data_IF_374099552755
#
_entry.id   IF_374099552755
#
_cell.length_a   1.000
_cell.length_b   1.000
_cell.length_c   1.000
_cell.angle_alpha   90.00
_cell.angle_beta   90.00
_cell.angle_gamma   90.00
#
_symmetry.space_group_name_H-M   'P 1'
#
loop_
_entity.id
_entity.type
_entity.pdbx_description
1 polymer ?
#
# COMPACT_ATOMS: atom_id res chain seq x y z
N UNK A 1 -19.21 0.62 -5.48
CA UNK A 1 -17.58 -0.25 -4.99
C UNK A 1 -16.92 0.75 -4.02
N UNK A 2 -16.68 0.14 -2.88
CA UNK A 2 -16.19 1.15 -1.59
C UNK A 2 -14.72 0.58 -1.69
N UNK A 3 -13.60 1.91 -1.70
CA UNK A 3 -12.21 1.06 -1.67
C UNK A 3 -11.93 2.35 -0.39
N UNK A 4 -10.44 1.71 -0.01
CA UNK A 4 -9.80 2.31 0.88
C UNK A 4 -8.38 2.07 0.46
N UNK A 5 -7.59 3.24 0.29
CA UNK A 5 -6.00 3.44 -0.41
C UNK A 5 -5.13 4.05 0.89
N UNK A 6 -4.06 3.44 1.13
CA UNK A 6 -3.34 4.00 2.23
C UNK A 6 -2.02 4.12 1.57
N UNK A 7 -1.46 5.28 1.31
CA UNK A 7 -0.11 5.82 0.38
C UNK A 7 0.78 6.23 1.37
N UNK A 8 1.24 5.68 2.26
CA UNK A 8 2.24 5.73 2.86
C UNK A 8 3.57 5.38 3.61
N UNK A 9 4.23 5.16 4.79
CA UNK A 9 5.18 4.24 5.21
C UNK A 9 4.71 2.96 5.48
N UNK A 10 5.17 1.77 4.79
CA UNK A 10 5.00 0.49 5.76
C UNK A 10 6.10 0.61 6.79
N UNK A 11 6.73 -0.51 7.46
CA UNK A 11 7.25 -1.43 8.54
C UNK A 11 6.77 -2.78 8.66
N UNK A 12 7.56 -3.50 8.67
CA UNK A 12 7.57 -4.99 8.26
C UNK A 12 8.32 -5.41 9.60
N UNK A 13 7.66 -5.91 10.99
CA UNK A 13 8.36 -6.77 12.19
C UNK A 13 8.63 -7.94 12.24
N UNK A 14 9.94 -8.48 11.20
CA UNK A 14 9.59 -9.79 11.00
C UNK A 14 9.84 -10.80 11.93
N UNK A 15 10.22 -10.35 13.50
CA UNK A 15 10.08 -10.78 14.43
C UNK A 15 8.54 -11.27 15.04
N UNK A 16 7.63 -10.54 14.87
CA UNK A 16 6.24 -10.19 15.02
C UNK A 16 5.64 -9.45 14.30
N UNK A 17 5.50 -10.20 13.64
CA UNK A 17 4.14 -9.47 12.14
C UNK A 17 3.11 -8.94 12.91
N UNK A 18 2.74 -9.06 13.60
CA UNK A 18 1.46 -8.26 14.19
C UNK A 18 1.65 -6.91 14.46
N UNK A 19 3.30 -6.63 15.01
CA UNK A 19 3.21 -5.12 15.31
C UNK A 19 3.94 -4.43 13.83
N UNK A 20 3.48 -5.19 12.54
CA UNK A 20 3.61 -4.43 11.55
C UNK A 20 2.66 -3.35 11.59
N UNK A 21 3.14 -2.37 11.05
CA UNK A 21 2.58 -1.05 10.89
C UNK A 21 2.38 0.16 10.02
N UNK A 22 1.45 0.74 9.79
CA UNK A 22 1.67 2.14 8.90
C UNK A 22 1.69 3.23 9.76
N UNK A 23 3.00 4.38 9.18
CA UNK A 23 2.84 5.32 9.90
C UNK A 23 1.75 5.93 8.91
N UNK A 24 1.72 6.90 10.08
CA UNK A 24 0.42 7.97 9.26
C UNK A 24 1.02 9.11 9.02
N UNK A 25 0.50 10.30 8.53
CA UNK A 25 1.08 11.77 8.34
C UNK A 25 1.19 12.35 9.66
N UNK A 26 0.40 11.60 10.55
CA UNK A 26 0.62 12.77 11.78
C UNK A 26 2.07 11.94 13.17
N UNK A 27 2.37 11.04 12.35
CA UNK A 27 3.62 10.25 12.85
C UNK A 27 3.20 8.88 13.84
N UNK A 28 1.58 8.51 14.13
CA UNK A 28 1.02 7.84 15.05
C UNK A 28 0.90 6.35 14.03
N UNK A 29 1.44 5.17 14.30
CA UNK A 29 1.43 3.94 13.80
C UNK A 29 0.15 3.47 14.06
N UNK A 30 -0.91 2.68 12.70
CA UNK A 30 -1.50 1.29 12.75
C UNK A 30 -0.86 0.08 12.82
N UNK A 31 -0.66 -0.41 13.83
CA UNK A 31 -0.18 -1.68 13.55
C UNK A 31 -1.16 -2.70 13.29
N UNK A 32 -0.75 -4.08 12.61
CA UNK A 32 -1.85 -4.73 12.00
C UNK A 32 -2.92 -5.67 13.45
N UNK A 33 -2.38 -5.66 14.17
CA UNK A 33 -3.44 -5.74 15.59
C UNK A 33 -4.48 -4.80 15.18
N UNK A 34 -4.06 -3.41 15.75
CA UNK A 34 -5.13 -2.26 15.00
C UNK A 34 -5.80 -2.32 14.15
N UNK A 35 -5.82 -2.83 13.14
CA UNK A 35 -6.24 -2.98 11.47
C UNK A 35 -7.41 -3.72 11.66
N UNK A 36 -7.00 -5.09 12.80
CA UNK A 36 -7.93 -6.18 12.59
C UNK A 36 -9.09 -6.08 13.44
N UNK A 37 -8.97 -4.92 14.58
CA UNK A 37 -9.90 -4.72 15.19
C UNK A 37 -11.00 -3.73 14.61
N UNK A 38 -10.62 -3.09 13.69
CA UNK A 38 -11.48 -1.84 12.81
C UNK A 38 -12.52 -2.82 11.89
N UNK A 39 -13.62 -2.13 11.89
CA UNK A 39 -14.90 -3.23 11.12
C UNK A 39 -14.53 -2.70 10.12
N UNK A 40 -14.14 -3.41 8.96
CA UNK A 40 -14.53 -2.98 7.20
C UNK A 40 -14.96 -4.02 6.22
N UNK A 41 -15.84 -4.10 7.02
CA UNK A 41 -17.13 -5.02 6.27
C UNK A 41 -17.70 -4.42 4.87
N UNK A 42 -18.01 -3.30 4.89
CA UNK A 42 -18.50 -2.33 4.02
C UNK A 42 -17.52 -2.01 2.65
N UNK A 43 -15.85 -2.22 2.92
CA UNK A 43 -14.85 -1.88 2.22
C UNK A 43 -14.58 -3.27 1.02
N UNK A 44 -14.63 -3.30 -0.15
CA UNK A 44 -14.85 -3.95 -1.45
C UNK A 44 -12.99 -4.09 -1.29
N UNK A 45 -12.06 -3.34 -1.38
CA UNK A 45 -10.84 -2.95 -1.88
C UNK A 45 -10.05 -2.38 -0.96
N UNK A 46 -9.38 -3.15 -0.22
CA UNK A 46 -8.00 -2.46 0.01
C UNK A 46 -6.78 -1.78 -0.41
N UNK A 47 -6.36 -0.94 -0.87
CA UNK A 47 -4.88 -0.84 -1.57
C UNK A 47 -3.80 -0.24 -0.42
N UNK A 48 -2.66 -0.74 -0.54
CA UNK A 48 -1.53 -0.88 0.27
C UNK A 48 -0.34 -0.37 -0.57
N UNK A 49 -0.20 0.90 -0.99
CA UNK A 49 0.49 1.66 -1.79
C UNK A 49 1.44 2.02 -1.00
N UNK A 50 2.00 1.27 0.54
CA UNK A 50 3.44 1.53 1.41
C UNK A 50 4.50 0.35 0.62
N UNK A 51 5.89 0.25 1.27
CA UNK A 51 7.11 -0.77 0.94
C UNK A 51 6.20 -1.82 1.44
N UNK A 52 6.88 -3.09 0.90
CA UNK A 52 7.10 -4.10 1.89
C UNK A 52 5.65 -4.52 2.62
N UNK A 53 4.50 -3.82 2.45
CA UNK A 53 3.31 -4.43 3.04
C UNK A 53 2.60 -5.77 2.71
N UNK A 54 3.07 -6.23 1.72
CA UNK A 54 2.76 -7.23 1.73
C UNK A 54 3.80 -8.95 2.07
N UNK A 55 4.66 -8.23 2.51
CA UNK A 55 5.58 -9.36 3.66
C UNK A 55 4.90 -9.89 4.24
N UNK A 56 4.83 -11.32 4.59
CA UNK A 56 4.34 -12.32 5.14
C UNK A 56 5.11 -13.42 5.83
N UNK A 57 5.21 -13.26 7.22
CA UNK A 57 5.83 -13.71 8.26
C UNK A 57 5.54 -15.17 8.42
N UNK A 58 6.65 -15.98 8.42
CA UNK A 58 5.75 -17.28 8.74
C UNK A 58 6.47 -17.73 10.18
N UNK A 59 5.71 -17.26 11.46
CA UNK A 59 5.88 -17.61 12.90
C UNK A 59 5.76 -19.48 12.67
N UNK A 60 6.90 -20.38 12.52
CA UNK A 60 6.77 -21.31 13.40
C UNK A 60 6.47 -22.70 12.69
N UNK A 61 5.45 -22.24 11.67
CA UNK A 61 4.11 -22.53 11.09
C UNK A 61 4.48 -22.43 9.41
N UNK A 62 4.93 -23.09 8.74
CA UNK A 62 4.44 -22.33 7.07
C UNK A 62 3.18 -22.52 6.37
N UNK A 63 1.96 -22.52 7.31
CA UNK A 63 0.35 -22.36 6.76
C UNK A 63 0.19 -20.88 7.48
N UNK A 64 0.56 -19.81 8.34
CA UNK A 64 0.29 -19.15 9.05
C UNK A 64 0.60 -17.89 8.35
N UNK A 65 -0.03 -17.08 7.77
CA UNK A 65 -0.16 -15.88 6.91
C UNK A 65 -0.67 -14.70 8.37
N UNK A 66 0.14 -13.69 8.31
CA UNK A 66 0.19 -12.98 9.27
C UNK A 66 0.77 -11.84 8.70
N UNK A 67 -0.03 -10.79 9.45
CA UNK A 67 1.00 -8.95 8.70
C UNK A 67 -0.25 -8.08 8.47
N UNK A 68 0.21 -6.91 7.44
CA UNK A 68 -1.07 -6.08 7.11
C UNK A 68 -2.21 -6.33 6.15
N UNK A 69 -2.09 -7.25 5.13
CA UNK A 69 -2.93 -7.70 4.43
C UNK A 69 -4.14 -9.06 5.20
N UNK A 70 -3.58 -9.47 5.95
CA UNK A 70 -3.92 -10.91 6.52
C UNK A 70 -5.21 -9.56 7.71
N UNK A 71 -4.91 -8.63 8.42
CA UNK A 71 -5.11 -8.06 9.31
C UNK A 71 -6.35 -7.58 8.38
N UNK A 72 -6.15 -6.73 7.60
CA UNK A 72 -7.54 -5.87 6.58
C UNK A 72 -8.30 -6.74 6.09
N UNK A 73 -8.05 -8.22 5.38
CA UNK A 73 -8.74 -9.31 5.55
C UNK A 73 -10.11 -10.27 6.83
N UNK A 74 -8.66 -9.74 7.72
CA UNK A 74 -9.37 -10.13 9.12
C UNK A 74 -10.59 -9.14 9.60
N UNK A 75 -10.52 -7.96 9.60
CA UNK A 75 -11.67 -6.47 9.37
C UNK A 75 -12.47 -6.88 8.36
N UNK A 76 -12.66 -7.58 7.99
CA UNK A 76 -13.86 -8.03 6.93
C UNK A 76 -13.67 -7.45 5.10
N UNK A 77 -12.77 -6.98 4.97
CA UNK A 77 -12.14 -6.27 3.51
C UNK A 77 -12.04 -7.85 2.41
N UNK A 78 -12.67 -7.12 1.68
CA UNK A 78 -12.63 -8.47 0.38
C UNK A 78 -11.67 -8.84 -0.62
N UNK A 79 -11.42 -7.80 -0.43
CA UNK A 79 -9.93 -8.37 -1.27
C UNK A 79 -8.86 -6.89 -0.75
N UNK A 80 -7.41 -7.53 -1.25
CA UNK A 80 -6.11 -6.48 -0.71
C UNK A 80 -5.30 -6.97 -1.47
N UNK A 81 -4.74 -5.64 -2.15
CA UNK A 81 -3.64 -5.14 -2.89
C UNK A 81 -2.65 -4.41 -2.48
N UNK A 82 -1.25 -5.36 -2.06
CA UNK A 82 -0.19 -4.96 -1.44
C UNK A 82 1.35 -4.87 -2.51
N UNK A 83 2.27 -4.21 -2.26
CA UNK A 83 3.77 -4.57 -2.62
C UNK A 83 4.05 -5.60 -1.93
N UNK A 84 5.44 -6.62 -2.68
CA UNK A 84 5.96 -7.80 -1.95
C UNK A 84 7.11 -7.34 -2.36
N UNK A 85 7.79 -6.24 -2.50
CA UNK A 85 8.81 -5.84 -2.05
C UNK A 85 9.03 -4.16 -2.29
N UNK A 86 10.36 -3.56 -1.48
CA UNK A 86 10.24 -2.22 -1.95
C UNK A 86 10.03 -1.34 -3.08
N UNK A 87 8.58 -0.68 -3.76
CA UNK A 87 8.49 -0.18 -4.96
C UNK A 87 8.42 1.80 -5.04
N UNK A 88 8.91 1.69 -6.10
CA UNK A 88 9.20 3.30 -6.44
C UNK A 88 7.35 4.04 -5.81
N UNK A 89 7.57 5.16 -5.48
CA UNK A 89 6.27 5.80 -5.17
C UNK A 89 5.19 6.14 -6.31
N UNK A 90 6.01 6.69 -7.16
CA UNK A 90 5.55 7.44 -8.28
C UNK A 90 4.47 6.33 -9.08
N UNK A 91 5.73 5.13 -9.13
CA UNK A 91 5.08 3.78 -10.14
C UNK A 91 3.77 3.62 -9.69
N UNK A 92 4.25 3.05 -8.10
CA UNK A 92 3.17 2.34 -7.49
C UNK A 92 1.52 2.75 -7.57
N UNK A 93 1.94 4.62 -7.19
CA UNK A 93 0.49 5.17 -7.22
C UNK A 93 0.11 5.31 -8.79
N UNK A 94 0.74 5.58 -9.98
CA UNK A 94 0.02 5.20 -11.15
C UNK A 94 -0.46 3.92 -11.34
N UNK A 95 0.14 2.55 -11.07
CA UNK A 95 -0.24 1.20 -10.75
C UNK A 95 -1.77 1.40 -10.03
N UNK A 96 -1.77 2.02 -8.58
CA UNK A 96 -2.94 1.81 -8.07
C UNK A 96 -3.79 2.25 -8.16
N UNK A 97 -3.63 3.80 -8.62
CA UNK A 97 -4.71 4.77 -9.18
C UNK A 97 -5.36 3.72 -10.64
N UNK A 98 -4.60 3.27 -11.79
CA UNK A 98 -5.04 2.78 -12.82
C UNK A 98 -6.04 1.27 -12.62
N UNK A 99 -5.75 0.61 -11.61
CA UNK A 99 -6.61 -0.28 -10.57
C UNK A 99 -7.76 0.42 -9.98
N UNK A 100 -7.60 1.02 -9.87
CA UNK A 100 -9.08 1.52 -9.02
C UNK A 100 -9.98 2.33 -10.23
N UNK A 101 -9.64 2.86 -11.27
CA UNK A 101 -10.27 2.91 -12.40
C UNK A 101 -10.93 1.73 -13.25
N UNK A 102 -10.22 0.88 -13.66
CA UNK A 102 -10.43 -0.51 -13.54
C UNK A 102 -11.61 -0.97 -12.99
N UNK A 103 -11.49 -1.37 -11.63
CA UNK A 103 -12.35 -1.81 -10.95
C UNK A 103 -13.37 -1.18 -10.93
N UNK A 104 -13.74 0.35 -10.58
CA UNK A 104 -14.95 1.21 -10.60
C UNK A 104 -15.44 0.98 -12.17
N UNK A 105 -15.09 0.93 -12.96
CA UNK A 105 -15.62 0.43 -14.64
C UNK A 105 -15.86 -1.32 -14.78
N UNK A 106 -15.99 -1.72 -13.23
CA UNK A 106 -16.79 -2.76 -13.40
C UNK A 106 -16.04 -4.15 -13.19
N UNK A 107 -14.75 -3.87 -13.27
CA UNK A 107 -14.14 -5.50 -13.27
C UNK A 107 -13.41 -5.73 -12.00
N UNK A 108 -13.34 -6.92 -11.47
CA UNK A 108 -12.91 -7.88 -9.94
C UNK A 108 -11.90 -7.01 -9.56
N UNK A 109 -11.42 -7.05 -8.71
CA UNK A 109 -9.77 -6.38 -8.42
C UNK A 109 -9.07 -7.05 -8.86
N UNK A 110 -8.61 -8.33 -9.04
CA UNK A 110 -7.86 -9.20 -10.18
C UNK A 110 -7.63 -9.20 -11.56
N UNK A 111 -8.87 -8.82 -11.85
CA UNK A 111 -8.57 -8.26 -13.81
C UNK A 111 -8.34 -7.06 -13.45
N UNK A 112 -8.78 -5.90 -12.51
CA UNK A 112 -8.17 -4.62 -12.17
C UNK A 112 -7.11 -4.14 -12.05
N UNK A 113 -6.28 -4.97 -11.33
CA UNK A 113 -5.20 -5.02 -11.03
C UNK A 113 -4.28 -6.00 -12.24
N UNK A 114 -4.36 -6.85 -12.99
CA UNK A 114 -4.26 -7.55 -14.33
C UNK A 114 -4.02 -6.31 -15.14
N UNK A 115 -4.65 -5.46 -15.51
CA UNK A 115 -5.48 -4.36 -16.92
C UNK A 115 -4.20 -2.93 -16.07
N UNK A 116 -3.95 -2.89 -14.74
CA UNK A 116 -3.13 -2.16 -14.86
C UNK A 116 -1.71 -2.35 -14.99
N UNK A 117 -1.28 -3.61 -14.47
CA UNK A 117 -0.23 -4.39 -15.14
C UNK A 117 0.14 -4.32 -16.21
N UNK A 118 -0.62 -5.01 -17.29
CA UNK A 118 -0.29 -4.54 -18.34
C UNK A 118 -0.21 -3.37 -19.36
N UNK A 119 -1.11 -2.46 -19.01
CA UNK A 119 -1.09 -1.08 -19.33
C UNK A 119 0.12 -0.52 -18.89
N UNK A 120 0.83 -0.88 -17.46
CA UNK A 120 2.22 -1.07 -17.18
C UNK A 120 3.63 -0.73 -17.78
N UNK A 121 3.64 -2.45 -18.09
CA UNK A 121 4.48 -2.69 -19.40
C UNK A 121 4.32 -2.53 -20.69
N UNK A 122 3.08 -2.16 -20.61
CA UNK A 122 2.97 -1.24 -21.81
C UNK A 122 3.36 0.19 -22.42
N UNK A 123 4.01 0.82 -20.96
CA UNK A 123 4.09 2.18 -21.39
C UNK A 123 2.91 2.61 -21.75
N UNK A 124 1.43 2.51 -20.88
CA UNK A 124 0.15 3.05 -21.52
C UNK A 124 -0.36 3.97 -20.20
N UNK A 125 0.57 4.33 -19.49
CA UNK A 125 0.25 4.77 -17.93
C UNK A 125 0.69 6.24 -17.62
N UNK A 126 -0.47 7.21 -17.75
CA UNK A 126 -0.74 8.48 -17.11
C UNK A 126 0.69 8.87 -16.37
N UNK A 127 1.54 10.06 -16.77
CA UNK A 127 2.67 10.55 -15.62
C UNK A 127 1.98 10.68 -14.60
N UNK A 128 2.66 10.95 -13.40
CA UNK A 128 2.40 11.52 -11.86
C UNK A 128 1.95 12.82 -11.89
N UNK A 129 2.59 14.02 -12.98
CA UNK A 129 1.69 15.01 -13.60
C UNK A 129 0.32 15.22 -13.91
N UNK A 130 0.65 14.17 -15.28
CA UNK A 130 -0.87 14.22 -15.63
C UNK A 130 -2.08 13.87 -14.72
N UNK A 131 -1.64 12.63 -13.68
CA UNK A 131 -2.40 12.42 -12.58
C UNK A 131 -2.57 13.37 -11.60
N UNK A 132 -1.60 14.03 -11.10
CA UNK A 132 -1.91 14.90 -10.42
C UNK A 132 -2.41 16.60 -10.76
N UNK A 133 -2.83 16.55 -11.71
CA UNK A 133 -3.39 17.96 -12.47
C UNK A 133 -2.44 18.90 -12.78
N UNK A 134 -0.71 18.46 -13.22
CA UNK A 134 -0.11 19.54 -13.60
C UNK A 134 0.66 19.51 -12.62
N UNK A 135 1.52 20.77 -12.71
CA UNK A 135 2.88 21.80 -12.06
C UNK A 135 2.50 21.93 -10.75
N UNK A 136 1.66 21.92 -10.85
CA UNK A 136 0.81 23.35 -9.88
C UNK A 136 0.52 22.84 -8.16
N UNK A 137 0.42 21.89 -8.36
CA UNK A 137 0.58 20.67 -7.14
C UNK A 137 0.96 19.86 -6.87
N UNK A 138 2.26 19.53 -7.68
CA UNK A 138 3.55 19.06 -7.80
C UNK A 138 4.64 20.14 -7.07
N UNK A 139 3.89 21.84 -7.24
CA UNK A 139 5.40 22.46 -6.62
C UNK A 139 4.75 22.93 -5.29
N UNK A 140 3.56 22.63 -5.15
CA UNK A 140 2.82 22.39 -3.57
C UNK A 140 3.12 21.01 -2.57
N UNK A 141 3.36 19.98 -2.94
CA UNK A 141 4.24 18.96 -2.69
C UNK A 141 5.42 18.89 -2.63
N UNK A 142 6.20 19.72 -3.38
CA UNK A 142 7.74 20.04 -3.14
C UNK A 142 8.15 20.98 -1.67
N UNK A 143 6.78 21.65 -1.41
CA UNK A 143 7.07 22.86 -0.44
C UNK A 143 6.54 22.11 1.20
N UNK A 144 6.00 20.66 0.83
CA UNK A 144 5.68 20.30 2.12
C UNK A 144 7.06 19.90 2.47
N UNK A 145 7.18 20.16 3.45
CA UNK A 145 9.02 19.71 3.98
C UNK A 145 8.39 17.98 4.20
N UNK A 146 9.61 16.98 3.89
CA UNK A 146 9.01 15.71 4.09
C UNK A 146 9.45 15.24 5.17
N UNK A 147 7.95 14.69 5.94
CA UNK A 147 8.33 14.10 7.71
C UNK A 147 9.28 13.35 7.60
N UNK A 148 10.34 13.83 7.83
CA UNK A 148 11.56 12.87 8.35
C UNK A 148 10.97 12.05 9.39
N UNK A 149 10.55 11.19 9.32
CA UNK A 149 10.17 9.86 10.16
C UNK A 149 11.31 9.65 10.97
N UNK A 150 11.13 9.77 12.74
CA UNK A 150 12.21 9.90 13.28
C UNK A 150 12.62 8.51 13.49
N UNK A 151 13.90 7.51 13.15
CA UNK A 151 14.27 6.88 13.35
C UNK A 151 14.57 5.92 11.73
N UNK A 152 14.27 6.51 10.86
CA UNK A 152 14.55 5.91 9.40
C UNK A 152 15.18 6.17 8.82
N UNK A 153 16.93 5.20 9.10
CA UNK A 153 18.15 5.44 8.56
C UNK A 153 18.19 4.20 7.39
N UNK A 154 18.35 5.04 6.46
CA UNK A 154 18.23 3.65 4.73
C UNK A 154 19.42 3.27 5.12
N UNK A 155 20.24 3.30 5.96
CA UNK A 155 21.85 2.68 5.91
C UNK A 155 21.65 1.44 6.88
N UNK A 156 20.76 1.06 7.25
CA UNK A 156 20.38 -0.27 8.32
C UNK A 156 20.17 -1.06 7.60
N UNK A 157 19.61 -1.15 5.77
CA UNK A 157 19.01 -2.33 5.55
C UNK A 157 19.85 -2.58 4.38
N UNK A 158 21.27 -2.56 4.31
CA UNK A 158 21.56 -3.09 3.35
C UNK A 158 23.04 -4.44 4.13
N UNK A 159 22.40 -4.51 5.25
CA UNK A 159 23.09 -5.82 6.16
C UNK A 159 22.32 -7.23 4.94
N UNK A 160 23.04 -7.82 4.00
CA UNK A 160 23.40 -9.14 3.61
C UNK A 160 24.78 -9.28 3.63
#
# INVERSE_FOLDING_TARGET
VSHVSFFCHGIWEGSDPDLSHLVMADGSQLSAQDLAAIDLRSVDLALLGACETALIGTRGTPDEFTGLPVALLQAGVRSVAASQWLVDAASTYALLHRMTQEHRAGLSPARALQAAQRAFVAGEMDTIEELLGGSAVLSRLRTLRPLSAPGFDAKTQTGL
#
